data_IF_468248272887
#
_entry.id   IF_468248272887
#
_cell.length_a   1.000
_cell.length_b   1.000
_cell.length_c   1.000
_cell.angle_alpha   90.00
_cell.angle_beta   90.00
_cell.angle_gamma   90.00
#
_symmetry.space_group_name_H-M   'P 1'
#
loop_
_entity.id
_entity.type
_entity.pdbx_description
1 polymer ?
#
# COMPACT_ATOMS: atom_id res chain seq x y z
N UNK A 1 18.16 -19.07 -0.63
CA UNK A 1 17.78 -18.85 -0.18
C UNK A 1 17.10 -17.74 -0.70
N UNK A 2 17.02 -17.55 -0.83
CA UNK A 2 16.74 -17.17 -0.83
C UNK A 2 15.64 -16.82 -0.48
N UNK A 3 15.06 -16.93 -0.65
CA UNK A 3 14.18 -16.44 -0.60
C UNK A 3 13.86 -15.56 -0.11
N UNK A 4 14.14 -15.59 0.49
CA UNK A 4 13.74 -14.08 1.34
C UNK A 4 13.48 -13.27 0.66
N UNK A 5 14.95 -13.33 -0.07
CA UNK A 5 14.75 -11.89 -0.28
C UNK A 5 13.79 -10.97 -0.45
N UNK A 6 13.83 -10.99 -1.35
CA UNK A 6 12.38 -10.05 -1.79
C UNK A 6 11.32 -9.96 -0.92
N UNK A 7 11.23 -10.65 -0.15
CA UNK A 7 10.22 -11.12 0.48
C UNK A 7 9.91 -10.63 1.96
N UNK A 8 9.34 -9.46 2.22
CA UNK A 8 9.23 -8.99 3.35
C UNK A 8 8.44 -10.01 4.11
N UNK A 9 8.29 -9.82 5.36
CA UNK A 9 7.67 -10.58 6.15
C UNK A 9 6.53 -9.64 6.66
N UNK A 10 5.17 -10.31 6.74
CA UNK A 10 3.90 -9.55 7.53
C UNK A 10 4.31 -8.08 8.38
N UNK A 11 5.07 -9.25 9.38
CA UNK A 11 5.47 -8.25 10.26
C UNK A 11 6.53 -7.23 10.49
N UNK A 12 7.65 -7.73 9.32
CA UNK A 12 8.52 -6.28 8.90
C UNK A 12 7.76 -5.02 8.53
N UNK A 13 6.98 -5.97 7.17
CA UNK A 13 6.17 -4.42 6.53
C UNK A 13 5.45 -3.65 7.64
N UNK A 14 4.76 -4.06 8.21
CA UNK A 14 4.09 -3.82 9.93
C UNK A 14 4.90 -2.87 10.40
N UNK A 15 5.92 -3.12 10.97
CA UNK A 15 7.11 -2.22 11.62
C UNK A 15 7.96 -0.99 11.13
N UNK A 16 7.86 -1.31 9.58
CA UNK A 16 8.50 -0.38 8.90
C UNK A 16 7.77 0.59 8.46
N UNK A 17 6.60 0.24 7.63
CA UNK A 17 5.52 0.56 7.17
C UNK A 17 4.12 0.41 7.40
N UNK A 18 4.35 1.34 8.44
CA UNK A 18 2.82 1.65 9.67
C UNK A 18 1.37 2.10 8.86
N UNK A 19 2.38 2.70 8.10
CA UNK A 19 0.77 3.74 7.32
C UNK A 19 0.29 2.71 6.14
N UNK A 20 -0.55 2.43 6.25
CA UNK A 20 -1.36 2.09 5.11
C UNK A 20 -2.95 2.56 3.84
N UNK A 21 -2.99 2.07 3.10
CA UNK A 21 -4.06 2.21 2.37
C UNK A 21 -4.65 0.85 1.78
N UNK A 22 -5.92 0.85 1.99
CA UNK A 22 -6.37 -0.68 1.34
C UNK A 22 -7.32 -0.31 0.20
N UNK A 23 -7.04 -0.87 -0.62
CA UNK A 23 -7.90 -0.31 -1.97
C UNK A 23 -8.25 -1.38 -2.89
N UNK A 24 -9.24 -1.30 -3.47
CA UNK A 24 -9.53 -2.02 -4.16
C UNK A 24 -9.18 -2.99 -5.62
N UNK A 25 -8.82 -4.10 -5.85
CA UNK A 25 -7.76 -4.36 -6.58
C UNK A 25 -8.54 -3.30 -8.25
N UNK A 26 -9.84 -3.90 -8.36
CA UNK A 26 -10.25 -3.53 -9.65
C UNK A 26 -10.14 -2.18 -9.60
N UNK A 27 -10.20 -1.36 -8.41
CA UNK A 27 -10.20 0.62 -8.85
C UNK A 27 -8.29 0.76 -9.31
N UNK A 28 -7.51 -0.04 -9.15
CA UNK A 28 -6.23 0.16 -9.42
C UNK A 28 -5.74 -0.83 -10.63
N UNK A 29 -6.20 -0.69 -12.14
CA UNK A 29 -6.24 -1.11 -12.42
C UNK A 29 -5.82 -0.44 -14.11
N UNK A 30 -4.77 -0.68 -14.92
CA UNK A 30 -5.19 0.15 -16.22
C UNK A 30 -4.86 1.81 -15.86
N UNK A 31 -5.07 2.78 -16.42
CA UNK A 31 -5.08 4.41 -16.21
C UNK A 31 -4.51 4.05 -14.70
N UNK A 32 -5.50 4.16 -13.63
CA UNK A 32 -5.10 4.07 -12.23
C UNK A 32 -3.80 3.35 -11.65
N UNK A 33 -3.50 1.69 -12.24
CA UNK A 33 -2.25 1.30 -11.84
C UNK A 33 -1.31 2.53 -12.42
N UNK A 34 -1.02 3.16 -13.17
CA UNK A 34 -0.03 3.59 -13.99
C UNK A 34 0.07 4.84 -13.16
N UNK A 35 -0.99 5.62 -12.76
CA UNK A 35 -1.10 6.81 -11.81
C UNK A 35 -0.76 6.25 -10.56
N UNK A 36 -0.76 5.24 -10.00
CA UNK A 36 0.25 4.38 -9.26
C UNK A 36 1.54 4.72 -8.84
N UNK A 37 1.31 3.90 -9.80
CA UNK A 37 3.02 4.20 -10.11
C UNK A 37 3.87 5.27 -10.09
N UNK A 38 3.24 6.28 -10.92
CA UNK A 38 3.46 7.90 -11.56
C UNK A 38 3.59 8.56 -9.98
N UNK A 39 2.89 8.16 -8.96
CA UNK A 39 2.73 9.12 -7.92
C UNK A 39 4.31 8.32 -6.33
N UNK A 40 4.21 7.41 -7.14
CA UNK A 40 5.41 6.70 -6.26
C UNK A 40 6.50 6.94 -6.96
N UNK A 41 6.57 7.32 -8.27
CA UNK A 41 8.31 7.76 -9.23
C UNK A 41 8.26 9.22 -8.92
N UNK A 42 7.25 9.79 -8.36
CA UNK A 42 7.34 11.71 -8.61
C UNK A 42 7.86 11.76 -7.18
N UNK A 43 7.42 10.41 -6.06
CA UNK A 43 8.46 10.75 -4.62
C UNK A 43 9.40 10.10 -4.61
N UNK A 44 10.39 9.48 -5.44
CA UNK A 44 11.20 8.51 -5.25
C UNK A 44 10.91 7.78 -4.38
N UNK A 45 10.15 6.63 -4.41
CA UNK A 45 9.86 6.28 -3.02
C UNK A 45 8.93 4.33 -4.05
N UNK A 46 10.08 3.44 -3.52
CA UNK A 46 9.53 1.93 -4.69
C UNK A 46 7.59 1.98 -3.79
N UNK A 47 7.24 1.05 -4.83
CA UNK A 47 5.82 0.86 -4.46
C UNK A 47 6.06 -0.33 -3.61
N UNK A 48 5.57 -0.62 -2.54
CA UNK A 48 4.87 -1.52 -1.71
C UNK A 48 3.94 -1.98 -1.25
N UNK A 49 3.44 -2.82 -1.90
CA UNK A 49 2.16 -3.34 -1.92
C UNK A 49 2.05 -5.19 -1.17
N UNK A 50 1.18 -5.45 -0.85
CA UNK A 50 0.74 -7.06 -0.75
C UNK A 50 -0.87 -7.20 -1.45
N UNK A 51 -1.31 -7.77 -1.55
CA UNK A 51 -2.52 -8.25 -1.83
C UNK A 51 -3.81 -8.95 -0.77
N UNK A 52 -4.61 -8.94 -0.53
CA UNK A 52 -5.36 -9.77 0.35
C UNK A 52 -6.79 -9.79 -0.41
N UNK A 53 -7.40 -11.03 -0.01
CA UNK A 53 -8.33 -11.37 -0.67
C UNK A 53 -9.17 -11.35 0.62
N UNK A 54 -10.86 -10.58 0.56
CA UNK A 54 -11.69 -10.53 1.58
C UNK A 54 -13.04 -10.28 1.11
N UNK A 55 -13.63 -11.26 1.88
CA UNK A 55 -15.12 -11.60 0.72
C UNK A 55 -15.28 -11.78 -0.73
N UNK A 56 -14.29 -12.63 -0.97
CA UNK A 56 -14.30 -12.76 -2.04
C UNK A 56 -14.16 -11.87 -3.28
N UNK A 57 -13.54 -10.50 -2.91
CA UNK A 57 -12.61 -9.77 -3.12
C UNK A 57 -11.21 -9.18 -3.18
N UNK A 58 -10.73 -8.92 -4.12
CA UNK A 58 -9.35 -8.54 -4.01
C UNK A 58 -8.89 -7.72 -3.40
N UNK A 59 -8.15 -7.12 -2.70
CA UNK A 59 -7.11 -6.02 -2.47
C UNK A 59 -6.03 -5.75 -2.52
N UNK A 60 -5.46 -4.14 -2.26
CA UNK A 60 -4.43 -4.09 -2.15
C UNK A 60 -4.04 -3.11 -1.07
N UNK A 61 -3.28 -3.60 -0.66
CA UNK A 61 -2.44 -2.94 0.86
C UNK A 61 -1.40 -2.14 0.65
N UNK A 62 -1.57 -1.03 0.38
CA UNK A 62 0.15 -0.06 -0.18
C UNK A 62 0.45 0.74 1.09
N UNK A 63 1.50 0.59 1.43
CA UNK A 63 2.12 0.50 2.67
C UNK A 63 3.37 1.50 2.09
N UNK A 64 3.33 2.74 2.94
CA UNK A 64 4.03 3.82 3.47
C UNK A 64 5.01 4.04 4.39
N UNK A 65 6.08 4.80 4.59
CA UNK A 65 6.71 5.01 5.80
C UNK A 65 6.08 6.47 6.52
N UNK A 66 5.57 7.05 5.88
CA UNK A 66 5.33 8.54 6.39
C UNK A 66 3.79 8.97 6.34
N UNK A 67 2.87 9.13 7.19
CA UNK A 67 1.40 9.50 7.44
C UNK A 67 0.92 10.33 6.44
N UNK A 68 2.32 11.14 5.71
CA UNK A 68 1.42 12.47 5.09
C UNK A 68 1.39 11.15 3.59
N UNK A 69 2.45 10.83 3.55
CA UNK A 69 2.23 10.28 2.01
C UNK A 69 1.45 9.30 1.94
N UNK A 70 0.48 8.25 3.19
CA UNK A 70 -0.40 7.45 2.71
C UNK A 70 -1.70 8.54 2.10
N UNK A 71 -1.78 9.80 3.27
CA UNK A 71 -2.59 10.07 3.31
C UNK A 71 -2.66 11.12 2.05
N UNK A 72 -1.99 11.44 1.25
CA UNK A 72 -1.74 11.92 -0.58
C UNK A 72 -2.32 10.88 -1.29
N UNK A 73 -1.93 9.56 -0.83
CA UNK A 73 -2.46 8.39 -1.81
C UNK A 73 -3.71 8.66 -1.88
N UNK A 74 -4.37 7.60 -0.11
CA UNK A 74 -5.45 8.25 -0.22
C UNK A 74 -6.61 9.31 -0.62
N UNK A 75 -6.40 10.70 -0.93
CA UNK A 75 -6.98 11.27 -1.12
C UNK A 75 -7.14 11.33 -2.69
N UNK A 76 -6.19 10.83 -3.45
CA UNK A 76 -5.87 10.36 -4.86
C UNK A 76 -6.96 9.59 -5.38
N UNK A 77 -6.30 8.29 -4.85
CA UNK A 77 -6.92 7.23 -4.81
C UNK A 77 -7.94 6.59 -4.44
N UNK A 78 -8.58 6.98 -2.80
CA UNK A 78 -9.37 6.44 -2.11
C UNK A 78 -8.74 5.89 -1.53
N UNK A 79 -9.79 4.65 -1.14
CA UNK A 79 -10.23 3.26 -0.32
C UNK A 79 -10.11 3.68 0.83
N UNK A 80 -9.39 3.28 1.74
CA UNK A 80 -9.46 3.24 3.27
C UNK A 80 -7.64 3.24 3.96
N UNK A 81 -7.83 4.39 4.65
CA UNK A 81 -6.62 4.51 5.26
C UNK A 81 -6.23 3.66 6.62
N UNK A 82 -5.37 3.32 6.72
CA UNK A 82 -5.43 2.40 7.73
C UNK A 82 -3.99 2.69 8.30
N UNK A 83 -3.80 2.47 9.63
CA UNK A 83 -2.95 3.23 10.56
C UNK A 83 -2.24 2.55 11.74
N UNK A 84 -1.40 1.82 11.46
CA UNK A 84 -0.95 0.62 12.35
C UNK A 84 -1.16 0.80 14.06
N UNK A 85 -0.28 3.01 14.22
CA UNK A 85 -0.80 3.23 15.28
C UNK A 85 -1.88 3.90 15.86
N UNK A 86 -2.95 3.17 15.41
CA UNK A 86 -4.25 3.73 15.86
C UNK A 86 -3.95 3.19 16.98
N UNK A 87 -4.79 4.38 18.24
CA UNK A 87 -4.47 4.09 19.75
C UNK A 87 -5.84 3.42 19.85
N UNK A 88 -6.31 3.75 20.39
CA UNK A 88 -7.24 3.07 20.37
C UNK A 88 -7.99 3.41 20.75
#
# INVERSE_FOLDING_TARGET
MTRARGQASRSLINRELPHRVLVRAEDVRGRALDAVHAFHDNRGVPVRSRSLRKSDEWYLVYCFTGRGMAEGFHLLFGGQLLNALKPR
#
